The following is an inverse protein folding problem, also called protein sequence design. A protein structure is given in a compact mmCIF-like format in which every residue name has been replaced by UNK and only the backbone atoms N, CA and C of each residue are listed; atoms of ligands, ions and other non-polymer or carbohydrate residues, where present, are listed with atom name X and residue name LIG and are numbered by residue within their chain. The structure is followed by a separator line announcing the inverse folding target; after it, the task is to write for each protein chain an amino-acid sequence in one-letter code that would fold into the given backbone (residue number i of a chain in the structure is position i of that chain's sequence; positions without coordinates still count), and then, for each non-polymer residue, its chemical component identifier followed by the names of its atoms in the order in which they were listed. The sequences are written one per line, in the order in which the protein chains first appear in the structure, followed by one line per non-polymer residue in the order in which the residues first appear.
data_IF_941664657640
#
_entry.id   IF_941664657640
#
_cell.length_a   1.000
_cell.length_b   1.000
_cell.length_c   1.000
_cell.angle_alpha   90.00
_cell.angle_beta   90.00
_cell.angle_gamma   90.00
#
_symmetry.space_group_name_H-M   'P 1'
#
loop_
_entity.id
_entity.type
_entity.pdbx_description
1 polymer ?
#
# COMPACT_ATOMS: atom_id res chain seq x y z
N UNK A 1 24.16 -21.70 -79.52
CA UNK A 1 23.28 -21.07 -80.17
C UNK A 1 21.78 -22.74 -80.49
N UNK A 2 20.99 -22.15 -79.87
CA UNK A 2 19.44 -23.02 -80.40
C UNK A 2 18.57 -22.82 -79.07
N UNK A 3 17.46 -21.90 -79.34
CA UNK A 3 16.73 -22.26 -78.56
C UNK A 3 15.41 -22.94 -78.91
N UNK A 4 14.89 -23.87 -77.67
CA UNK A 4 13.60 -24.13 -77.97
C UNK A 4 12.71 -23.67 -76.78
N UNK A 5 11.71 -23.26 -77.09
CA UNK A 5 10.17 -23.08 -76.16
C UNK A 5 9.18 -24.14 -76.13
N UNK A 6 8.53 -23.95 -75.19
CA UNK A 6 6.71 -24.48 -74.71
C UNK A 6 6.78 -25.61 -73.55
N UNK A 7 5.76 -25.57 -72.99
CA UNK A 7 4.11 -25.30 -73.04
C UNK A 7 3.91 -25.44 -71.89
N UNK A 8 2.83 -24.51 -71.37
CA UNK A 8 1.87 -24.88 -70.14
C UNK A 8 1.29 -26.20 -69.95
N UNK A 9 1.34 -26.48 -68.63
CA UNK A 9 -0.20 -27.71 -68.29
C UNK A 9 0.04 -27.72 -66.92
N UNK A 10 -1.20 -27.58 -66.14
CA UNK A 10 -1.40 -28.04 -64.70
C UNK A 10 -2.12 -29.18 -63.91
N UNK A 11 -1.64 -29.85 -63.90
CA UNK A 11 -2.85 -29.83 -62.37
C UNK A 11 -2.12 -30.42 -60.84
N UNK A 12 -2.12 -30.17 -60.07
CA UNK A 12 -2.25 -30.26 -58.32
C UNK A 12 -1.35 -31.44 -57.84
N UNK A 13 -0.44 -31.27 -57.22
CA UNK A 13 0.12 -31.20 -56.25
C UNK A 13 -0.38 -30.89 -54.91
N UNK A 14 -1.05 -31.54 -54.26
CA UNK A 14 -1.43 -30.69 -52.87
C UNK A 14 -0.44 -30.72 -51.70
N UNK A 15 -0.54 -28.87 -51.75
CA UNK A 15 0.96 -28.68 -51.02
C UNK A 15 -0.33 -28.13 -50.00
N UNK A 16 0.18 -29.25 -49.08
CA UNK A 16 -0.03 -29.32 -47.54
C UNK A 16 0.27 -27.77 -46.76
N UNK A 17 -0.99 -26.96 -46.73
CA UNK A 17 -0.71 -25.56 -45.67
C UNK A 17 0.44 -25.99 -44.31
N UNK A 18 1.50 -25.54 -44.50
CA UNK A 18 1.87 -25.07 -43.42
C UNK A 18 1.54 -24.43 -42.23
N UNK A 19 -0.03 -24.35 -41.75
CA UNK A 19 -0.37 -23.74 -40.90
C UNK A 19 -0.73 -24.54 -39.83
N UNK A 20 -0.13 -24.73 -38.88
CA UNK A 20 -0.53 -25.30 -37.22
C UNK A 20 0.91 -25.17 -36.63
N UNK A 21 1.93 -24.56 -36.37
CA UNK A 21 2.97 -25.41 -35.55
C UNK A 21 2.95 -24.05 -34.10
N UNK A 22 2.48 -24.06 -33.42
CA UNK A 22 2.58 -22.92 -32.25
C UNK A 22 3.70 -23.64 -31.79
N UNK A 23 4.85 -22.00 -31.75
CA UNK A 23 6.31 -22.42 -30.93
C UNK A 23 5.86 -21.21 -29.45
N UNK A 24 6.49 -21.78 -28.49
CA UNK A 24 6.21 -20.95 -26.94
C UNK A 24 7.38 -21.01 -26.30
N UNK A 25 8.24 -20.11 -26.17
CA UNK A 25 9.68 -20.01 -25.06
C UNK A 25 9.45 -20.04 -24.09
N UNK A 26 9.35 -20.79 -23.03
CA UNK A 26 9.87 -20.30 -21.47
C UNK A 26 11.45 -19.43 -21.43
N UNK A 27 11.37 -18.02 -20.58
CA UNK A 27 12.34 -17.60 -20.47
C UNK A 27 12.34 -17.64 -19.11
N UNK A 28 13.61 -17.78 -18.29
CA UNK A 28 13.53 -17.49 -16.92
C UNK A 28 14.77 -16.26 -16.61
N UNK A 29 14.63 -14.89 -16.36
CA UNK A 29 15.58 -13.86 -16.16
C UNK A 29 15.60 -13.63 -14.86
N UNK A 30 16.82 -12.95 -14.67
CA UNK A 30 16.97 -12.46 -13.11
C UNK A 30 16.75 -11.07 -13.61
N UNK A 31 15.92 -10.51 -12.61
CA UNK A 31 15.97 -8.61 -12.20
C UNK A 31 16.44 -8.65 -10.84
N UNK A 32 17.78 -8.10 -11.30
CA UNK A 32 18.68 -7.57 -10.31
C UNK A 32 18.54 -6.22 -9.67
N UNK A 33 18.92 -5.99 -8.27
CA UNK A 33 19.00 -5.21 -8.01
C UNK A 33 19.90 -5.04 -6.43
N UNK A 34 20.54 -3.71 -6.30
CA UNK A 34 21.62 -3.58 -5.01
C UNK A 34 20.79 -2.31 -3.81
N UNK A 35 21.73 -3.45 -2.48
CA UNK A 35 21.26 -2.27 -1.50
C UNK A 35 22.86 -2.24 -0.43
N UNK A 36 22.80 -0.64 -0.04
CA UNK A 36 23.84 -0.60 0.73
C UNK A 36 23.36 -0.46 1.64
N UNK A 37 24.01 -1.59 2.77
CA UNK A 37 23.69 -1.19 4.71
C UNK A 37 24.57 -1.02 5.37
N UNK A 38 24.44 0.60 5.91
CA UNK A 38 25.67 0.83 6.78
C UNK A 38 25.00 0.56 8.36
N UNK A 39 25.66 -0.06 9.10
CA UNK A 39 25.87 -0.59 10.84
C UNK A 39 26.62 0.89 11.56
N UNK A 40 26.21 1.88 11.87
CA UNK A 40 26.96 2.88 12.81
C UNK A 40 26.81 2.31 14.24
N UNK A 41 27.95 2.45 15.26
CA UNK A 41 27.82 1.89 16.16
C UNK A 41 28.06 0.83 16.54
N UNK A 42 28.59 0.07 15.90
CA UNK A 42 28.96 -1.44 15.77
C UNK A 42 28.96 -1.80 17.51
N UNK A 43 29.73 -1.41 18.11
CA UNK A 43 30.28 -1.30 19.47
C UNK A 43 29.01 -1.38 20.77
N UNK A 44 27.98 -0.81 20.01
CA UNK A 44 26.49 -1.00 20.98
C UNK A 44 25.75 -2.13 20.74
N UNK A 45 25.89 -2.68 18.92
CA UNK A 45 25.80 -3.77 18.84
C UNK A 45 25.97 -5.13 18.85
N UNK A 46 27.12 -4.72 19.70
CA UNK A 46 27.68 -6.19 20.31
C UNK A 46 26.96 -6.22 21.46
N UNK A 47 27.08 -7.83 21.90
CA UNK A 47 26.30 -8.13 23.32
C UNK A 47 24.65 -7.92 23.84
N UNK A 48 23.67 -7.97 22.19
CA UNK A 48 22.56 -8.04 22.35
C UNK A 48 22.05 -9.41 22.39
N UNK A 49 23.15 -10.71 22.21
CA UNK A 49 22.81 -11.88 22.70
C UNK A 49 22.88 -12.74 21.33
N UNK A 50 22.60 -14.13 21.11
CA UNK A 50 22.75 -14.77 20.13
C UNK A 50 21.23 -14.78 19.18
N UNK A 51 20.71 -14.93 18.16
CA UNK A 51 19.37 -14.48 17.56
C UNK A 51 18.99 -13.30 17.66
N UNK A 52 19.60 -12.11 18.28
CA UNK A 52 19.38 -10.62 17.87
C UNK A 52 19.94 -10.17 16.94
N UNK A 53 18.74 -9.49 15.91
CA UNK A 53 19.51 -8.88 14.97
C UNK A 53 19.34 -7.58 14.64
N UNK A 54 19.89 -6.94 14.12
CA UNK A 54 19.67 -5.38 13.57
C UNK A 54 19.02 -5.41 11.88
N UNK A 55 18.31 -4.85 11.31
CA UNK A 55 17.52 -4.74 9.77
C UNK A 55 18.13 -3.17 9.55
N UNK A 56 18.56 -3.44 7.82
CA UNK A 56 18.26 -2.62 7.43
C UNK A 56 17.00 -2.14 6.77
N UNK A 57 16.66 -1.03 5.88
CA UNK A 57 15.47 -0.40 5.54
C UNK A 57 14.95 -1.59 4.31
N UNK A 58 13.88 -1.70 4.10
CA UNK A 58 13.29 -2.02 3.39
C UNK A 58 14.06 -1.82 1.69
N UNK A 59 14.14 -2.59 0.89
CA UNK A 59 14.11 -1.69 -0.57
C UNK A 59 13.94 -3.34 -1.79
N UNK A 60 13.27 -2.43 -2.56
CA UNK A 60 12.53 -3.09 -3.54
C UNK A 60 13.70 -3.86 -5.19
N UNK A 61 13.58 -4.89 -5.37
CA UNK A 61 13.94 -6.11 -5.79
C UNK A 61 12.91 -6.92 -6.71
N UNK A 62 12.64 -6.79 -8.47
CA UNK A 62 11.64 -7.98 -8.87
C UNK A 62 10.21 -7.61 -8.24
N UNK A 63 9.52 -6.76 -8.26
CA UNK A 63 8.82 -6.32 -7.55
C UNK A 63 8.00 -7.13 -6.11
N UNK A 64 9.24 -7.16 -5.16
CA UNK A 64 9.14 -7.39 -3.94
C UNK A 64 10.14 -6.60 -2.99
N UNK A 65 9.67 -6.76 -1.70
CA UNK A 65 10.37 -6.07 -0.78
C UNK A 65 11.42 -6.78 0.04
N UNK A 66 12.47 -6.68 0.51
CA UNK A 66 13.83 -7.07 1.00
C UNK A 66 14.57 -6.35 2.16
N UNK A 67 14.77 -7.13 2.91
CA UNK A 67 15.96 -6.25 4.19
C UNK A 67 17.10 -7.35 4.66
N UNK A 68 18.15 -6.45 4.59
CA UNK A 68 19.10 -7.35 5.29
C UNK A 68 19.29 -7.45 6.86
N UNK A 69 19.38 -8.58 7.23
CA UNK A 69 19.74 -8.79 8.81
C UNK A 69 20.69 -9.09 9.29
N UNK A 70 21.29 -8.42 9.84
CA UNK A 70 22.61 -8.79 10.89
C UNK A 70 22.21 -8.96 12.37
N UNK A 71 23.07 -10.27 12.24
CA UNK A 71 23.56 -11.09 13.59
C UNK A 71 24.72 -10.78 14.27
N UNK A 72 24.93 -9.15 14.95
CA UNK A 72 26.11 -9.15 15.36
C UNK A 72 26.45 -10.28 16.80
N UNK A 73 26.31 -10.96 17.33
CA UNK A 73 26.50 -12.21 18.05
C UNK A 73 26.12 -13.12 17.72
N UNK A 74 25.88 -13.36 15.82
CA UNK A 74 25.52 -14.65 15.71
C UNK A 74 23.95 -15.27 15.31
N UNK A 75 23.93 -16.19 14.90
CA UNK A 75 22.40 -16.36 14.47
C UNK A 75 22.00 -17.10 15.68
N UNK A 76 22.98 -18.76 15.73
CA UNK A 76 22.86 -19.50 16.50
C UNK A 76 23.66 -19.72 17.96
N UNK A 77 22.95 -19.77 18.74
CA UNK A 77 23.25 -19.84 20.14
C UNK A 77 24.83 -20.82 20.52
N UNK A 78 24.57 -22.21 19.31
CA UNK A 78 25.42 -23.16 19.82
C UNK A 78 27.23 -22.69 19.00
N UNK A 79 27.06 -21.27 18.41
CA UNK A 79 28.23 -20.67 17.89
C UNK A 79 28.65 -20.21 19.06
N UNK A 80 28.48 -20.29 19.94
CA UNK A 80 28.93 -19.25 21.48
C UNK A 80 29.59 -17.55 20.76
N UNK A 81 28.63 -17.39 20.32
CA UNK A 81 28.54 -15.42 19.85
C UNK A 81 30.34 -15.94 19.19
N UNK A 82 30.12 -16.89 18.07
CA UNK A 82 31.91 -16.50 17.54
C UNK A 82 32.19 -16.12 16.91
N UNK A 83 30.79 -16.09 15.57
CA UNK A 83 30.80 -15.56 14.11
C UNK A 83 29.50 -14.31 14.43
N UNK A 84 29.63 -13.39 13.30
CA UNK A 84 28.53 -12.92 12.82
C UNK A 84 28.04 -13.38 11.85
N UNK A 85 26.46 -13.48 11.43
CA UNK A 85 25.98 -13.70 10.49
C UNK A 85 25.04 -12.60 9.40
N UNK A 86 24.60 -13.31 8.83
CA UNK A 86 24.54 -12.11 7.29
C UNK A 86 23.23 -12.62 6.46
N UNK A 87 21.94 -12.06 7.08
CA UNK A 87 20.91 -13.24 6.15
C UNK A 87 20.36 -11.51 4.94
N UNK A 88 19.66 -12.17 3.81
CA UNK A 88 18.55 -11.39 3.53
C UNK A 88 17.19 -12.10 3.49
N UNK A 89 16.36 -11.28 3.91
CA UNK A 89 14.58 -11.51 4.34
C UNK A 89 13.76 -11.05 3.25
N UNK A 90 12.55 -12.07 2.91
CA UNK A 90 12.09 -11.34 2.11
C UNK A 90 10.86 -10.47 3.13
N UNK A 91 10.57 -9.23 2.60
CA UNK A 91 9.58 -8.42 3.77
C UNK A 91 8.23 -8.29 3.42
N UNK A 92 7.76 -8.00 2.09
CA UNK A 92 6.93 -8.44 1.14
C UNK A 92 5.86 -9.46 1.91
N UNK A 93 4.83 -9.62 1.87
CA UNK A 93 3.73 -10.77 0.92
C UNK A 93 4.22 -11.53 -0.28
N UNK A 94 4.33 -12.39 -0.30
CA UNK A 94 5.07 -13.63 -1.55
C UNK A 94 5.10 -14.84 -0.80
N UNK A 95 4.73 -15.93 -2.06
CA UNK A 95 5.17 -17.59 -2.07
C UNK A 95 6.05 -17.65 -3.41
N UNK A 96 6.70 -18.73 -2.75
CA UNK A 96 8.11 -19.31 -3.33
C UNK A 96 8.69 -18.43 -4.10
N UNK A 97 9.20 -17.08 -3.87
CA UNK A 97 9.93 -16.44 -4.47
C UNK A 97 11.37 -17.29 -4.79
N UNK A 98 11.37 -17.00 -6.15
CA UNK A 98 13.23 -17.78 -6.34
C UNK A 98 13.87 -16.54 -6.43
N UNK A 99 15.10 -16.75 -5.94
CA UNK A 99 15.97 -15.27 -5.60
C UNK A 99 17.47 -16.23 -5.42
N UNK A 100 18.60 -15.69 -6.09
CA UNK A 100 20.17 -15.31 -5.97
C UNK A 100 20.12 -14.26 -4.96
N UNK A 101 21.37 -14.59 -4.21
CA UNK A 101 21.48 -13.62 -3.61
C UNK A 101 23.17 -13.17 -3.49
N UNK A 102 23.74 -11.96 -3.59
CA UNK A 102 25.56 -11.79 -2.96
C UNK A 102 25.32 -10.67 -1.84
N UNK A 103 25.94 -11.37 -0.53
CA UNK A 103 26.40 -10.38 0.42
C UNK A 103 27.66 -10.49 0.66
N UNK A 104 28.09 -8.75 0.66
CA UNK A 104 29.50 -8.41 0.64
C UNK A 104 29.56 -7.74 2.19
N UNK A 105 31.13 -8.27 2.90
CA UNK A 105 31.39 -6.90 3.82
C UNK A 105 32.72 -6.26 2.98
N UNK A 106 32.02 -4.88 2.97
CA UNK A 106 32.70 -3.65 2.40
C UNK A 106 34.30 -3.28 3.02
N UNK A 107 35.14 -3.52 2.56
CA UNK A 107 36.88 -3.13 2.43
C UNK A 107 36.76 -1.88 2.99
N UNK A 108 37.09 -1.25 3.88
CA UNK A 108 37.07 0.37 3.98
C UNK A 108 38.31 0.61 3.99
N UNK A 109 39.28 0.06 3.53
CA UNK A 109 41.33 0.55 3.73
C UNK A 109 41.32 1.30 1.81
N UNK A 110 40.19 0.82 1.48
CA UNK A 110 40.50 1.72 0.02
C UNK A 110 41.30 0.89 -0.93
N UNK A 111 41.44 -0.69 -0.25
CA UNK A 111 42.28 -2.09 -1.57
C UNK A 111 41.52 -2.49 -2.13
N UNK A 112 39.91 -2.24 -2.10
CA UNK A 112 39.03 -3.31 -2.39
C UNK A 112 38.86 -4.23 -2.74
N UNK A 113 39.50 -5.22 -1.05
CA UNK A 113 39.37 -6.50 -0.82
C UNK A 113 38.04 -6.83 0.00
N UNK A 114 37.14 -7.00 -0.79
CA UNK A 114 35.60 -6.96 -0.37
C UNK A 114 35.64 -8.91 0.67
N UNK A 115 34.62 -9.22 1.27
CA UNK A 115 34.42 -10.54 1.54
C UNK A 115 33.04 -10.65 0.76
N UNK A 116 33.27 -11.45 0.08
CA UNK A 116 31.98 -11.76 -1.00
C UNK A 116 31.66 -12.84 -0.93
N UNK A 117 30.36 -13.10 -0.37
CA UNK A 117 29.77 -14.54 -0.64
C UNK A 117 28.51 -14.47 -1.55
N UNK A 118 28.65 -15.14 -3.33
CA UNK A 118 27.69 -14.81 -3.83
C UNK A 118 27.34 -16.04 -4.67
N UNK A 119 25.74 -15.70 -5.12
CA UNK A 119 25.08 -16.74 -6.01
C UNK A 119 25.05 -16.89 -7.33
N UNK A 120 25.75 -15.72 -7.79
CA UNK A 120 25.58 -14.92 -9.04
C UNK A 120 26.40 -16.29 -10.34
N UNK A 121 27.78 -16.35 -10.14
CA UNK A 121 28.72 -17.03 -10.59
C UNK A 121 28.93 -18.43 -10.37
N UNK A 122 27.94 -19.11 -9.62
CA UNK A 122 28.23 -20.47 -9.08
C UNK A 122 26.84 -20.63 -9.45
N UNK A 123 26.95 -21.77 -10.71
CA UNK A 123 25.55 -22.82 -11.28
C UNK A 123 25.23 -23.90 -9.59
N UNK A 124 24.56 -23.57 -8.89
CA UNK A 124 23.68 -23.68 -7.98
C UNK A 124 23.26 -25.30 -8.24
N UNK A 125 23.79 -26.20 -7.56
CA UNK A 125 23.11 -27.90 -8.45
C UNK A 125 21.44 -28.19 -7.82
N UNK A 126 21.04 -26.97 -7.20
CA UNK A 126 20.00 -26.59 -6.84
C UNK A 126 19.12 -25.77 -7.41
N UNK A 127 20.10 -25.23 -8.25
CA UNK A 127 19.40 -23.74 -8.68
C UNK A 127 18.84 -22.48 -7.57
N UNK A 128 18.05 -21.63 -7.70
CA UNK A 128 17.99 -20.32 -6.90
C UNK A 128 17.15 -20.82 -5.38
N UNK A 129 17.29 -19.72 -4.46
CA UNK A 129 17.21 -20.05 -3.37
C UNK A 129 15.24 -19.42 -3.30
N UNK A 130 14.51 -20.84 -2.63
CA UNK A 130 13.35 -20.45 -2.82
C UNK A 130 12.85 -19.83 -1.12
N UNK A 131 12.17 -18.25 -1.21
CA UNK A 131 11.85 -17.68 0.01
C UNK A 131 10.23 -17.93 0.06
N UNK A 132 9.63 -18.26 0.82
CA UNK A 132 8.39 -19.74 0.85
C UNK A 132 7.20 -18.36 1.28
N UNK A 133 7.39 -17.69 2.40
CA UNK A 133 6.81 -16.85 3.21
C UNK A 133 7.47 -15.42 3.11
N UNK A 134 6.38 -14.37 4.33
CA UNK A 134 7.23 -12.76 4.35
C UNK A 134 7.51 -13.22 6.09
N UNK A 135 9.07 -13.01 6.08
CA UNK A 135 10.15 -13.50 7.27
C UNK A 135 10.86 -14.30 6.48
N UNK A 136 10.71 -15.20 5.45
CA UNK A 136 11.48 -16.28 5.34
C UNK A 136 13.22 -15.47 4.54
N UNK A 137 13.86 -16.21 4.82
CA UNK A 137 15.30 -15.77 4.66
C UNK A 137 16.35 -16.50 4.83
N UNK A 138 17.09 -16.32 3.36
CA UNK A 138 18.58 -16.87 3.21
C UNK A 138 19.86 -15.92 3.64
N UNK A 139 20.72 -17.13 3.64
CA UNK A 139 22.17 -15.96 4.22
C UNK A 139 23.27 -17.49 5.16
N UNK A 140 24.22 -16.72 5.88
CA UNK A 140 25.29 -17.23 6.30
C UNK A 140 25.24 -17.28 7.63
N UNK A 141 25.29 -18.37 8.71
CA UNK A 141 24.92 -18.24 9.78
C UNK A 141 26.50 -17.80 10.51
N UNK A 142 27.76 -18.44 9.76
CA UNK A 142 28.81 -18.33 10.16
C UNK A 142 29.83 -17.31 8.90
N UNK A 143 29.25 -15.95 8.61
CA UNK A 143 29.94 -15.27 7.51
C UNK A 143 30.83 -14.45 8.23
N UNK A 144 31.32 -14.26 9.03
CA UNK A 144 32.78 -13.98 9.23
C UNK A 144 33.18 -13.80 10.57
N UNK A 145 34.16 -14.61 11.34
CA UNK A 145 34.45 -14.44 12.83
C UNK A 145 34.88 -13.19 13.61
N UNK A 146 33.79 -12.82 14.70
CA UNK A 146 34.05 -11.90 15.40
C UNK A 146 34.99 -10.80 15.71
N UNK A 147 36.01 -12.03 16.28
CA UNK A 147 37.22 -11.29 16.41
C UNK A 147 37.58 -10.83 15.58
N UNK A 148 37.94 -11.47 14.09
CA UNK A 148 38.48 -11.30 13.39
C UNK A 148 38.25 -10.17 12.52
N UNK A 149 36.53 -9.66 12.87
CA UNK A 149 35.90 -8.30 12.07
C UNK A 149 36.19 -6.79 12.80
N UNK A 150 36.53 -7.38 14.28
CA UNK A 150 36.70 -6.38 15.25
C UNK A 150 38.13 -6.05 14.38
N UNK A 151 39.29 -6.20 14.39
CA UNK A 151 40.69 -6.29 14.15
C UNK A 151 40.86 -6.09 12.40
N UNK A 152 40.10 -6.09 11.90
CA UNK A 152 39.83 -5.65 10.11
C UNK A 152 39.80 -4.35 9.70
N UNK A 153 39.96 -4.47 8.27
CA UNK A 153 39.63 -3.02 7.40
C UNK A 153 38.32 -3.02 7.06
N UNK A 154 37.27 -3.90 7.63
CA UNK A 154 36.14 -4.11 7.68
C UNK A 154 34.97 -3.39 7.94
N UNK A 155 35.77 -2.81 9.48
CA UNK A 155 35.35 -2.14 10.73
C UNK A 155 35.97 -0.77 10.92
N UNK A 156 35.47 0.42 10.40
CA UNK A 156 35.98 1.47 10.75
C UNK A 156 35.55 2.85 10.90
N UNK A 157 36.08 3.42 12.23
CA UNK A 157 34.67 4.62 12.75
C UNK A 157 33.75 3.49 13.72
N UNK A 158 33.67 2.73 14.18
CA UNK A 158 32.87 2.04 14.73
C UNK A 158 31.94 1.72 13.68
N UNK A 159 31.70 1.70 12.08
CA UNK A 159 30.95 1.44 11.28
C UNK A 159 30.70 0.50 10.31
N UNK A 160 30.38 -0.57 10.03
CA UNK A 160 30.06 -1.99 9.34
C UNK A 160 29.68 -1.71 7.81
N UNK A 161 29.97 -1.81 6.96
CA UNK A 161 29.04 -1.54 5.41
C UNK A 161 29.36 -2.63 4.82
N UNK A 162 27.84 -3.16 4.28
CA UNK A 162 27.56 -4.72 3.69
C UNK A 162 26.68 -4.12 2.65
N UNK A 163 27.16 -4.47 0.90
CA UNK A 163 26.79 -4.43 0.22
C UNK A 163 25.62 -5.27 0.18
N UNK A 164 24.53 -6.03 -0.47
CA UNK A 164 23.68 -7.23 -1.05
C UNK A 164 23.12 -6.73 -2.23
N UNK A 165 23.35 -8.04 -2.82
CA UNK A 165 22.73 -8.15 -4.13
C UNK A 165 21.73 -9.15 -4.41
N UNK A 166 20.47 -8.92 -4.75
CA UNK A 166 19.32 -10.09 -4.93
C UNK A 166 18.92 -9.91 -6.76
N UNK A 167 19.02 -11.04 -6.84
CA UNK A 167 18.75 -11.70 -8.50
C UNK A 167 17.06 -12.08 -8.33
N UNK A 168 16.48 -11.68 -8.55
CA UNK A 168 14.76 -12.63 -8.45
C UNK A 168 14.66 -12.88 -9.77
N UNK A 169 14.42 -14.39 -9.25
CA UNK A 169 13.88 -15.26 -10.98
C UNK A 169 12.40 -15.13 -11.29
N UNK A 170 12.58 -14.62 -12.33
CA UNK A 170 11.23 -14.37 -12.89
C UNK A 170 11.34 -15.06 -14.52
N UNK A 171 10.23 -16.09 -14.38
CA UNK A 171 9.52 -16.82 -15.76
C UNK A 171 8.26 -15.90 -16.72
N UNK A 172 8.68 -15.84 -17.40
CA UNK A 172 7.72 -15.31 -18.41
C UNK A 172 7.67 -16.34 -19.90
N UNK A 173 6.63 -16.09 -20.15
CA UNK A 173 6.20 -17.41 -21.71
C UNK A 173 6.44 -16.19 -23.12
N UNK A 174 7.60 -16.07 -23.66
CA UNK A 174 7.97 -15.48 -25.05
C UNK A 174 6.89 -16.00 -25.80
N UNK A 175 5.72 -16.12 -26.62
CA UNK A 175 5.74 -15.78 -27.67
C UNK A 175 5.99 -15.04 -28.71
N UNK A 176 6.44 -15.37 -29.83
CA UNK A 176 7.05 -14.77 -30.73
C UNK A 176 6.11 -13.35 -31.10
N UNK A 177 6.95 -12.23 -30.99
CA UNK A 177 5.89 -10.92 -30.94
C UNK A 177 5.70 -10.79 -32.45
N UNK A 178 4.59 -10.85 -33.17
CA UNK A 178 4.00 -10.66 -34.13
C UNK A 178 4.31 -9.05 -34.25
N UNK A 179 5.22 -8.76 -35.33
CA UNK A 179 5.03 -7.03 -35.85
C UNK A 179 4.14 -6.46 -34.78
N UNK A 180 4.81 -5.64 -33.74
CA UNK A 180 3.51 -4.92 -33.15
C UNK A 180 3.80 -3.63 -33.80
N UNK A 181 2.39 -3.27 -34.01
CA UNK A 181 1.97 -1.32 -34.17
C UNK A 181 2.10 -0.46 -32.84
N UNK A 182 2.92 0.63 -32.71
CA UNK A 182 2.77 1.14 -31.43
C UNK A 182 1.22 1.42 -31.39
N UNK A 183 0.42 1.46 -30.77
CA UNK A 183 -1.05 1.80 -30.14
C UNK A 183 -0.44 3.25 -29.47
N UNK A 184 -1.07 4.16 -29.44
CA UNK A 184 -0.57 5.49 -27.94
C UNK A 184 -2.03 4.96 -27.49
N UNK A 185 -1.38 5.56 -26.19
CA UNK A 185 -2.96 5.16 -25.02
C UNK A 185 -4.17 5.91 -25.53
N UNK A 186 -5.05 5.56 -24.67
CA UNK A 186 -6.53 6.38 -25.12
C UNK A 186 -6.66 7.59 -24.47
N UNK A 187 -7.01 8.66 -25.05
CA UNK A 187 -6.84 10.00 -25.13
C UNK A 187 -8.42 10.54 -24.74
N UNK A 188 -9.33 9.70 -25.22
CA UNK A 188 -10.81 10.23 -24.80
C UNK A 188 -10.97 10.78 -23.85
N UNK A 189 -10.49 10.81 -22.32
CA UNK A 189 -11.17 11.38 -21.08
C UNK A 189 -10.45 13.01 -21.36
N UNK A 190 -9.04 12.93 -22.11
CA UNK A 190 -8.19 14.25 -22.30
C UNK A 190 -9.25 15.55 -23.39
N UNK A 191 -9.67 14.41 -24.45
CA UNK A 191 -10.73 15.30 -25.42
C UNK A 191 -11.51 15.99 -24.80
N UNK A 192 -11.95 15.09 -24.00
CA UNK A 192 -14.18 15.72 -23.42
C UNK A 192 -13.18 16.74 -22.43
N UNK A 193 -12.15 16.51 -21.71
CA UNK A 193 -11.57 17.83 -20.55
C UNK A 193 -11.52 19.07 -21.44
N UNK A 194 -10.98 18.54 -22.57
CA UNK A 194 -10.53 20.10 -23.06
C UNK A 194 -12.00 20.60 -24.31
N UNK A 195 -12.86 19.58 -24.45
CA UNK A 195 -14.54 20.08 -24.93
C UNK A 195 -14.73 21.29 -23.89
N UNK A 196 -14.96 20.26 -22.03
CA UNK A 196 -14.93 21.06 -21.25
C UNK A 196 -14.62 22.27 -21.13
N UNK A 197 -13.61 22.79 -20.92
CA UNK A 197 -12.57 23.76 -21.00
C UNK A 197 -12.72 24.87 -21.55
N UNK A 198 -13.08 24.19 -23.25
CA UNK A 198 -13.18 25.15 -24.42
C UNK A 198 -14.86 25.64 -23.99
N UNK A 199 -15.45 25.18 -23.86
CA UNK A 199 -16.99 25.40 -23.56
C UNK A 199 -17.99 25.47 -24.79
N UNK A 200 -16.98 24.79 -26.25
CA UNK A 200 -17.39 24.64 -27.27
C UNK A 200 -18.87 23.50 -27.02
N UNK A 201 -20.11 24.37 -28.32
CA UNK A 201 -21.15 23.25 -28.13
C UNK A 201 -22.02 23.13 -26.47
N UNK A 202 -21.36 23.45 -25.21
CA UNK A 202 -22.51 23.87 -24.27
C UNK A 202 -23.72 23.83 -24.32
N UNK A 203 -24.48 23.64 -23.66
CA UNK A 203 -25.91 23.55 -23.76
C UNK A 203 -26.80 23.37 -22.17
N UNK A 204 -25.89 23.85 -21.70
CA UNK A 204 -26.32 24.09 -19.96
C UNK A 204 -25.42 24.87 -19.48
N UNK A 205 -25.78 26.10 -19.06
CA UNK A 205 -25.03 26.98 -17.51
C UNK A 205 -25.93 26.84 -16.37
N UNK A 206 -24.34 26.69 -15.61
CA UNK A 206 -24.52 26.23 -14.02
C UNK A 206 -24.00 27.01 -13.46
N UNK A 207 -25.06 27.99 -11.99
CA UNK A 207 -24.54 29.53 -11.68
C UNK A 207 -24.06 28.53 -9.94
N UNK A 208 -22.82 28.31 -9.63
CA UNK A 208 -22.59 27.94 -8.28
C UNK A 208 -21.79 29.13 -7.64
N UNK A 209 -22.48 29.69 -6.27
CA UNK A 209 -22.24 31.04 -5.76
C UNK A 209 -21.86 32.16 -7.01
N UNK A 210 -20.78 32.75 -7.29
CA UNK A 210 -20.19 33.75 -8.20
C UNK A 210 -19.94 33.38 -9.31
N UNK A 211 -19.65 31.84 -9.20
CA UNK A 211 -19.35 31.62 -10.36
C UNK A 211 -20.01 31.37 -11.79
N UNK A 212 -19.94 30.65 -12.79
CA UNK A 212 -20.73 30.14 -13.73
C UNK A 212 -19.85 28.97 -14.79
N UNK A 213 -20.57 27.95 -15.12
CA UNK A 213 -19.85 26.44 -15.83
C UNK A 213 -20.66 26.55 -16.58
N UNK A 214 -19.71 26.43 -17.95
CA UNK A 214 -20.78 25.75 -18.72
C UNK A 214 -20.36 24.43 -19.35
N UNK A 215 -21.30 23.26 -19.74
CA UNK A 215 -21.34 21.80 -19.85
C UNK A 215 -22.32 21.29 -21.29
N UNK A 216 -22.71 20.57 -20.91
CA UNK A 216 -22.70 19.75 -21.74
C UNK A 216 -24.47 18.63 -21.69
N UNK A 217 -25.04 18.53 -21.28
CA UNK A 217 -26.16 17.86 -20.88
C UNK A 217 -26.07 16.36 -20.72
N UNK A 218 -25.83 16.07 -22.38
CA UNK A 218 -25.39 14.85 -22.66
C UNK A 218 -24.53 14.05 -22.03
N UNK A 219 -23.49 14.51 -21.64
CA UNK A 219 -22.17 13.80 -21.10
C UNK A 219 -22.43 13.35 -19.55
N UNK A 220 -23.30 15.13 -18.97
CA UNK A 220 -23.57 15.06 -17.83
C UNK A 220 -24.50 13.57 -17.62
N UNK A 221 -25.74 13.86 -18.23
CA UNK A 221 -26.44 12.91 -18.29
C UNK A 221 -26.36 11.07 -18.50
N UNK A 222 -25.05 10.97 -19.55
CA UNK A 222 -24.46 9.70 -19.66
C UNK A 222 -23.57 9.20 -18.27
N UNK A 223 -23.07 10.12 -17.62
CA UNK A 223 -22.03 9.98 -16.35
C UNK A 223 -22.63 10.12 -14.86
N UNK A 224 -23.85 10.98 -15.02
CA UNK A 224 -24.41 10.94 -13.60
C UNK A 224 -26.57 10.74 -13.74
N UNK A 225 -26.74 9.22 -12.90
CA UNK A 225 -27.79 9.58 -12.82
C UNK A 225 -28.93 10.36 -12.60
N UNK A 226 -28.42 11.54 -11.67
CA UNK A 226 -29.49 12.61 -11.29
C UNK A 226 -29.02 13.60 -12.65
N UNK A 227 -28.22 13.96 -12.97
CA UNK A 227 -28.36 14.28 -14.51
C UNK A 227 -29.47 14.50 -15.20
N UNK A 228 -29.09 12.45 -15.64
CA UNK A 228 -29.91 11.97 -16.19
C UNK A 228 -31.68 12.00 -16.14
N UNK A 229 -31.62 12.05 -14.96
CA UNK A 229 -33.04 12.37 -14.68
C UNK A 229 -33.33 13.76 -14.81
N UNK A 230 -32.95 14.77 -14.36
CA UNK A 230 -32.69 16.19 -14.14
C UNK A 230 -33.39 16.41 -15.83
N UNK A 231 -32.46 16.21 -16.40
CA UNK A 231 -32.20 16.45 -17.96
C UNK A 231 -33.51 15.57 -18.84
N UNK A 232 -33.47 14.07 -18.85
CA UNK A 232 -34.19 13.45 -19.48
C UNK A 232 -35.03 12.62 -19.15
N UNK A 233 -35.23 12.63 -17.58
CA UNK A 233 -35.96 11.86 -16.76
C UNK A 233 -37.56 12.10 -17.17
N UNK A 234 -38.37 11.03 -16.13
CA UNK A 234 -39.69 11.97 -16.79
C UNK A 234 -40.57 12.76 -16.29
N UNK A 235 -39.65 13.79 -15.50
CA UNK A 235 -40.29 15.12 -14.71
C UNK A 235 -39.07 16.15 -15.37
N UNK A 236 -38.07 15.56 -16.01
CA UNK A 236 -36.92 16.39 -16.18
C UNK A 236 -37.01 17.63 -17.45
N UNK A 237 -36.38 18.22 -17.60
CA UNK A 237 -36.59 19.38 -18.50
C UNK A 237 -35.79 19.53 -19.70
N UNK A 238 -35.55 19.38 -20.81
CA UNK A 238 -34.48 19.05 -21.79
C UNK A 238 -33.79 20.33 -22.28
N UNK A 239 -35.13 21.54 -22.23
CA UNK A 239 -34.64 23.05 -22.62
C UNK A 239 -34.50 23.48 -21.65
N UNK A 240 -34.15 23.38 -20.48
CA UNK A 240 -33.94 24.39 -19.39
C UNK A 240 -32.02 24.64 -19.84
N UNK A 241 -31.65 26.22 -19.91
CA UNK A 241 -30.52 26.56 -20.36
C UNK A 241 -29.71 26.82 -18.97
N UNK A 242 -30.33 27.27 -17.85
CA UNK A 242 -29.55 27.43 -16.57
C UNK A 242 -29.87 26.68 -15.29
N UNK A 243 -28.82 26.18 -14.65
CA UNK A 243 -29.52 25.60 -12.87
C UNK A 243 -28.73 26.57 -12.00
N UNK A 244 -29.40 26.81 -10.82
CA UNK A 244 -28.63 27.15 -10.04
C UNK A 244 -28.32 25.97 -8.92
N UNK A 245 -26.90 26.10 -8.18
CA UNK A 245 -26.48 25.18 -7.55
C UNK A 245 -26.01 26.01 -6.53
N UNK A 246 -27.01 25.65 -5.18
CA UNK A 246 -26.87 26.26 -3.68
C UNK A 246 -26.27 25.27 -2.88
N UNK A 247 -26.02 24.40 -2.71
CA UNK A 247 -25.46 23.92 -1.79
C UNK A 247 -23.49 23.16 -2.43
N UNK A 248 -23.46 23.23 -3.29
CA UNK A 248 -21.85 22.82 -3.55
C UNK A 248 -20.95 24.22 -3.83
N UNK A 249 -19.82 24.03 -3.06
CA UNK A 249 -19.16 25.39 -3.55
C UNK A 249 -18.33 25.02 -4.71
N UNK A 250 -17.93 26.58 -5.18
CA UNK A 250 -17.12 26.77 -6.62
C UNK A 250 -16.30 25.68 -7.10
N UNK A 251 -15.35 25.35 -6.49
CA UNK A 251 -14.18 24.85 -6.70
C UNK A 251 -14.41 22.88 -6.39
N UNK A 252 -15.34 22.76 -5.49
CA UNK A 252 -15.90 21.36 -5.50
C UNK A 252 -16.82 21.01 -6.95
N UNK A 253 -17.35 21.39 -7.05
CA UNK A 253 -18.35 21.64 -8.42
C UNK A 253 -17.31 21.15 -9.75
N UNK A 254 -16.55 21.99 -9.76
CA UNK A 254 -15.36 22.36 -11.00
C UNK A 254 -15.10 20.84 -10.84
N UNK A 255 -14.47 20.30 -9.75
CA UNK A 255 -13.39 19.24 -9.57
C UNK A 255 -14.46 18.55 -10.27
N UNK A 256 -15.42 18.07 -9.81
CA UNK A 256 -17.14 17.17 -10.03
C UNK A 256 -17.23 17.05 -11.73
N UNK A 257 -17.08 18.47 -12.05
CA UNK A 257 -17.69 18.63 -13.73
C UNK A 257 -16.22 17.64 -14.56
N UNK A 258 -14.93 18.31 -14.15
CA UNK A 258 -13.34 17.40 -13.88
C UNK A 258 -14.02 16.10 -14.20
N UNK A 259 -14.29 15.71 -13.29
CA UNK A 259 -13.92 14.14 -13.28
C UNK A 259 -15.25 13.75 -14.06
N UNK A 260 -16.39 14.19 -14.56
CA UNK A 260 -17.42 13.87 -15.33
C UNK A 260 -17.28 13.45 -16.77
N UNK A 261 -16.15 14.30 -17.10
CA UNK A 261 -15.43 14.35 -18.29
C UNK A 261 -14.24 13.69 -18.45
N UNK A 262 -13.47 13.74 -17.69
CA UNK A 262 -11.73 12.85 -17.73
C UNK A 262 -12.00 11.30 -16.83
N UNK A 263 -12.75 10.83 -16.25
CA UNK A 263 -13.08 9.73 -15.28
C UNK A 263 -11.69 10.06 -14.57
N UNK A 264 -10.83 11.11 -14.17
CA UNK A 264 -9.59 11.20 -12.98
C UNK A 264 -10.12 12.12 -12.51
N UNK A 265 -9.69 11.85 -10.80
CA UNK A 265 -9.87 12.88 -9.45
C UNK A 265 -8.77 13.97 -9.92
N UNK A 266 -9.40 15.03 -9.46
CA UNK A 266 -8.48 16.01 -9.79
C UNK A 266 -7.41 16.63 -8.88
N UNK A 267 -6.26 16.73 -9.41
CA UNK A 267 -5.48 17.60 -8.09
C UNK A 267 -6.12 18.55 -7.54
N UNK A 268 -6.63 18.55 -6.45
CA UNK A 268 -7.35 19.67 -5.38
C UNK A 268 -6.29 20.64 -5.23
N UNK A 269 -4.76 20.42 -5.50
CA UNK A 269 -4.05 21.73 -5.40
C UNK A 269 -4.12 22.36 -6.34
N UNK A 270 -4.95 22.10 -7.23
CA UNK A 270 -4.57 23.38 -8.88
C UNK A 270 -6.04 23.30 -8.39
N UNK A 271 -6.87 23.51 -8.02
CA UNK A 271 -8.03 23.76 -8.26
C UNK A 271 -8.31 25.21 -7.15
N UNK A 272 -7.60 25.34 -6.10
CA UNK A 272 -7.69 26.46 -4.70
C UNK A 272 -5.89 26.85 -4.74
N UNK A 273 -5.01 26.82 -5.21
CA UNK A 273 -3.89 27.47 -5.34
C UNK A 273 -3.21 26.45 -3.92
N UNK A 274 -1.92 26.97 -3.41
CA UNK A 274 -1.22 25.96 -2.85
C UNK A 274 -1.99 26.47 -1.59
N UNK A 275 -2.76 25.30 -0.92
CA UNK A 275 -3.23 25.38 0.29
C UNK A 275 -2.86 24.37 0.95
N UNK A 276 -2.72 24.50 2.68
CA UNK A 276 -2.51 23.51 3.60
C UNK A 276 -3.03 21.87 2.90
N UNK A 277 -2.21 20.94 3.64
CA UNK A 277 -2.77 19.25 3.82
C UNK A 277 -4.02 19.58 4.46
N UNK A 278 -4.54 19.72 5.60
CA UNK A 278 -5.84 20.00 5.87
C UNK A 278 -7.40 20.14 5.46
N UNK A 279 -6.58 21.45 4.63
CA UNK A 279 -7.80 21.98 3.40
C UNK A 279 -8.16 20.94 2.38
N UNK A 280 -6.58 20.37 1.89
CA UNK A 280 -6.68 19.53 0.85
C UNK A 280 -7.99 18.08 1.22
N UNK A 281 -7.34 17.81 2.42
CA UNK A 281 -8.50 16.61 3.15
C UNK A 281 -9.72 17.30 3.05
N UNK A 282 -10.18 18.28 3.90
CA UNK A 282 -11.62 18.92 3.98
C UNK A 282 -12.33 18.80 2.22
N UNK A 283 -11.34 19.66 1.29
CA UNK A 283 -12.05 19.97 -0.25
C UNK A 283 -12.76 18.34 -0.55
N UNK A 284 -11.27 16.78 -0.32
CA UNK A 284 -11.77 15.80 -0.37
C UNK A 284 -12.89 15.35 -0.23
N UNK A 285 -13.61 15.63 1.51
CA UNK A 285 -14.66 15.15 2.03
C UNK A 285 -16.04 15.91 0.79
N UNK A 286 -15.68 17.20 1.55
CA UNK A 286 -17.07 17.98 0.23
C UNK A 286 -17.24 17.01 -1.17
N UNK A 287 -16.22 16.37 -1.81
CA UNK A 287 -16.22 16.31 -3.31
C UNK A 287 -16.72 14.91 -2.99
N UNK A 288 -16.52 14.25 -1.93
CA UNK A 288 -17.34 13.03 -1.32
C UNK A 288 -18.66 12.94 -1.39
N UNK A 289 -19.14 14.45 -0.52
CA UNK A 289 -20.44 14.28 -0.27
C UNK A 289 -20.85 14.72 -1.92
N UNK A 290 -20.47 15.62 -2.62
CA UNK A 290 -20.89 16.06 -3.84
C UNK A 290 -20.82 14.79 -4.91
N UNK A 291 -20.16 13.42 -5.03
CA UNK A 291 -19.97 12.86 -5.88
C UNK A 291 -21.35 11.67 -5.20
N UNK A 292 -21.40 11.23 -4.12
CA UNK A 292 -22.53 10.72 -3.58
C UNK A 292 -24.14 11.40 -3.83
N UNK A 293 -23.62 12.67 -3.83
CA UNK A 293 -25.52 13.47 -4.72
C UNK A 293 -25.84 13.25 -5.79
N UNK A 294 -24.66 12.90 -6.75
CA UNK A 294 -25.04 13.15 -7.78
C UNK A 294 -24.46 11.40 -8.18
N UNK A 295 -24.96 10.79 -7.88
CA UNK A 295 -24.24 9.21 -8.10
C UNK A 295 -23.46 8.70 -8.66
N UNK A 296 -22.13 9.60 -8.35
CA UNK A 296 -20.63 9.25 -8.71
C UNK A 296 -20.04 8.36 -8.40
N UNK A 297 -20.33 6.70 -8.15
CA UNK A 297 -19.91 6.58 -7.35
C UNK A 297 -18.50 5.89 -7.70
N UNK A 298 -17.99 5.74 -8.55
CA UNK A 298 -16.29 6.03 -9.05
C UNK A 298 -15.89 6.88 -8.63
N UNK A 299 -16.11 8.40 -8.76
CA UNK A 299 -15.89 9.20 -7.56
C UNK A 299 -15.61 9.63 -6.03
N UNK A 300 -16.94 8.72 -5.58
CA UNK A 300 -16.96 8.29 -3.78
C UNK A 300 -15.94 7.55 -3.75
N UNK A 301 -15.85 6.54 -4.05
CA UNK A 301 -14.43 5.50 -4.06
C UNK A 301 -13.45 6.04 -4.48
N UNK A 302 -12.82 6.74 -5.03
CA UNK A 302 -11.71 7.54 -5.29
C UNK A 302 -11.58 8.40 -4.13
N UNK A 303 -12.28 9.27 -3.68
CA UNK A 303 -12.55 9.94 -2.61
C UNK A 303 -12.31 9.09 -1.28
N UNK A 304 -12.81 7.80 -1.04
CA UNK A 304 -12.58 7.11 0.22
C UNK A 304 -10.85 6.93 0.11
N UNK A 305 -10.62 6.48 -1.04
CA UNK A 305 -9.14 5.99 -1.11
C UNK A 305 -8.49 7.04 -0.71
N UNK A 306 -8.83 8.02 -1.19
CA UNK A 306 -7.36 9.50 -1.06
C UNK A 306 -7.48 10.08 0.77
N UNK A 307 -8.49 9.83 1.15
CA UNK A 307 -8.94 9.97 2.48
C UNK A 307 -8.34 8.90 3.75
N UNK A 308 -8.35 7.73 3.28
CA UNK A 308 -7.41 6.65 3.76
C UNK A 308 -6.26 7.29 3.85
N UNK A 309 -5.72 7.17 2.96
CA UNK A 309 -4.08 7.78 2.73
C UNK A 309 -3.65 8.50 3.74
N UNK A 310 -4.80 9.82 3.74
CA UNK A 310 -4.12 11.30 4.50
C UNK A 310 -5.21 11.03 5.58
N UNK A 311 -5.50 10.18 6.63
CA UNK A 311 -6.40 10.40 7.46
C UNK A 311 -4.85 10.99 8.77
N UNK A 312 -5.17 11.72 9.54
CA UNK A 312 -4.62 12.49 10.80
C UNK A 312 -5.31 12.12 11.94
N UNK A 313 -4.62 12.28 12.94
CA UNK A 313 -5.60 12.22 14.30
C UNK A 313 -6.68 13.72 14.20
N UNK A 314 -6.37 14.53 13.91
CA UNK A 314 -7.38 16.03 13.52
C UNK A 314 -8.33 15.69 13.03
N UNK A 315 -8.47 14.75 11.69
CA UNK A 315 -9.47 14.94 10.11
C UNK A 315 -9.85 13.61 10.85
N UNK A 316 -9.40 12.81 11.56
CA UNK A 316 -10.39 11.14 11.11
C UNK A 316 -11.58 11.26 11.44
N UNK A 317 -11.93 12.28 12.57
CA UNK A 317 -13.25 12.08 13.28
C UNK A 317 -14.36 12.84 12.57
N UNK A 318 -14.31 14.05 11.83
CA UNK A 318 -14.84 14.19 10.60
C UNK A 318 -14.76 13.65 9.52
N UNK A 319 -13.56 12.76 9.13
CA UNK A 319 -13.79 11.81 7.81
C UNK A 319 -14.73 10.78 8.96
N UNK A 320 -14.69 10.10 9.78
CA UNK A 320 -15.33 9.54 10.47
C UNK A 320 -17.19 9.01 10.50
N UNK A 321 -17.47 10.78 10.67
CA UNK A 321 -19.09 11.23 10.44
C UNK A 321 -18.98 11.25 8.96
N UNK A 322 -18.59 11.87 8.00
CA UNK A 322 -18.88 11.99 6.46
C UNK A 322 -18.88 10.52 6.05
N UNK A 323 -18.52 9.20 6.88
CA UNK A 323 -18.31 8.24 6.24
C UNK A 323 -19.56 7.49 6.67
N UNK A 324 -20.19 7.90 7.52
CA UNK A 324 -21.23 7.54 8.14
C UNK A 324 -22.11 7.77 7.48
N UNK A 325 -21.99 9.09 7.61
CA UNK A 325 -23.11 10.27 6.64
C UNK A 325 -23.31 9.78 4.90
N UNK A 326 -22.84 10.14 4.41
CA UNK A 326 -22.58 9.25 2.72
C UNK A 326 -22.19 7.40 2.96
N UNK A 327 -22.67 6.45 3.80
CA UNK A 327 -22.37 4.83 3.74
C UNK A 327 -21.72 4.33 3.25
N UNK A 328 -20.21 5.20 3.51
CA UNK A 328 -18.78 4.39 2.76
C UNK A 328 -18.11 3.39 3.96
N UNK A 329 -19.06 2.33 3.62
CA UNK A 329 -18.46 1.31 4.61
C UNK A 329 -17.10 1.01 5.19
N UNK A 330 -15.87 1.22 3.78
CA UNK A 330 -14.83 0.78 3.93
C UNK A 330 -13.57 1.81 4.62
N UNK A 331 -14.51 3.25 4.28
CA UNK A 331 -13.72 4.51 4.67
C UNK A 331 -14.03 4.18 6.60
N UNK A 332 -15.08 3.96 6.89
CA UNK A 332 -15.77 4.18 8.51
C UNK A 332 -14.88 2.61 8.99
N UNK A 333 -14.62 1.67 8.59
CA UNK A 333 -13.97 1.00 8.94
C UNK A 333 -12.50 1.28 8.97
N UNK A 334 -11.85 1.57 8.60
CA UNK A 334 -9.99 2.20 8.30
C UNK A 334 -10.22 3.47 9.35
N UNK A 335 -11.06 4.38 9.23
CA UNK A 335 -10.94 5.64 10.45
C UNK A 335 -11.43 5.45 11.42
N UNK A 336 -12.57 3.87 12.27
CA UNK A 336 -12.79 3.72 13.14
C UNK A 336 -10.95 2.86 13.83
N UNK A 337 -10.62 1.83 12.89
CA UNK A 337 -9.55 1.35 13.53
C UNK A 337 -8.52 2.35 13.94
N UNK A 338 -8.05 3.23 13.21
CA UNK A 338 -6.91 4.75 13.05
C UNK A 338 -7.32 5.29 14.61
N UNK A 339 -8.57 5.43 14.79
CA UNK A 339 -9.04 6.42 16.36
C UNK A 339 -8.85 5.36 17.00
N UNK A 340 -9.58 3.81 17.22
CA UNK A 340 -9.06 3.10 17.83
C UNK A 340 -7.73 2.83 18.48
N UNK A 341 -6.68 2.83 17.91
CA UNK A 341 -5.27 2.54 18.15
C UNK A 341 -4.79 3.45 18.99
N UNK A 342 -3.99 2.76 20.01
CA UNK A 342 -3.76 3.72 21.40
C UNK A 342 -2.45 4.58 21.06
N UNK A 343 -1.72 4.75 20.24
CA UNK A 343 -1.32 5.73 19.94
C UNK A 343 -1.88 7.47 19.76
N UNK A 344 -3.30 6.74 19.12
CA UNK A 344 -3.97 7.97 18.12
C UNK A 344 -5.25 8.58 18.97
N UNK A 345 -5.82 7.32 19.97
CA UNK A 345 -7.15 7.61 20.54
C UNK A 345 -7.33 8.59 21.55
N UNK A 346 -6.06 9.07 22.29
CA UNK A 346 -5.87 10.55 23.31
C UNK A 346 -5.90 11.67 22.33
N UNK A 347 -5.19 11.50 21.71
CA UNK A 347 -5.04 12.68 20.57
C UNK A 347 -6.16 12.84 19.90
N UNK A 348 -7.09 12.34 19.44
CA UNK A 348 -8.59 12.45 18.99
C UNK A 348 -9.67 12.71 19.62
N UNK A 349 -9.49 12.52 21.04
CA UNK A 349 -10.83 12.78 21.65
C UNK A 349 -10.11 14.18 21.78
N UNK A 350 -9.00 15.05 21.64
CA UNK A 350 -8.65 16.03 22.28
C UNK A 350 -9.17 17.33 20.91
N UNK A 351 -9.69 16.56 20.02
CA UNK A 351 -9.84 17.23 18.29
C UNK A 351 -11.21 18.21 18.74
N UNK A 352 -11.53 18.75 17.95
CA UNK A 352 -12.66 20.04 17.39
C UNK A 352 -13.39 18.83 17.04
N UNK A 353 -12.87 18.53 15.69
CA UNK A 353 -13.75 17.11 14.99
C UNK A 353 -14.43 15.68 15.90
N UNK A 354 -13.99 15.69 17.10
CA UNK A 354 -14.14 14.48 18.19
C UNK A 354 -15.75 15.24 19.18
N UNK A 355 -15.20 16.34 19.37
CA UNK A 355 -16.85 17.07 20.17
C UNK A 355 -17.50 17.14 19.04
N UNK A 356 -17.43 17.14 17.36
CA UNK A 356 -18.35 17.36 16.60
C UNK A 356 -19.25 16.05 16.34
N UNK A 357 -18.42 15.13 16.11
CA UNK A 357 -19.00 13.69 15.98
C UNK A 357 -19.70 13.03 17.49
N UNK A 358 -19.48 13.79 18.90
CA UNK A 358 -20.15 13.12 19.70
C UNK A 358 -21.71 14.28 19.62
N UNK A 359 -21.80 15.00 19.18
CA UNK A 359 -22.87 15.94 19.28
C UNK A 359 -24.14 15.49 17.97
N UNK A 360 -23.03 14.95 16.75
CA UNK A 360 -23.76 14.71 15.45
C UNK A 360 -24.00 13.29 15.35
N UNK A 361 -23.26 12.62 15.53
CA UNK A 361 -23.55 10.87 15.55
C UNK A 361 -23.03 9.53 16.72
N UNK A 362 -23.89 10.08 17.70
CA UNK A 362 -23.55 9.88 18.79
C UNK A 362 -23.21 7.94 19.04
N UNK A 363 -24.01 7.17 17.80
CA UNK A 363 -24.57 5.92 17.43
C UNK A 363 -22.21 5.27 17.13
N UNK A 364 -21.77 6.04 16.35
CA UNK A 364 -20.35 5.85 16.24
C UNK A 364 -19.58 5.98 17.36
N UNK A 365 -19.66 6.19 18.64
CA UNK A 365 -18.81 6.39 19.82
C UNK A 365 -19.22 4.49 20.28
N UNK A 366 -20.64 4.17 20.10
CA UNK A 366 -20.74 3.16 19.93
C UNK A 366 -19.94 1.64 19.65
N UNK A 367 -19.35 2.16 18.18
CA UNK A 367 -19.05 1.44 17.01
C UNK A 367 -17.55 1.71 17.52
N UNK A 368 -17.25 2.96 17.98
CA UNK A 368 -15.61 2.81 18.56
C UNK A 368 -15.38 2.33 19.54
N UNK A 369 -15.91 2.65 20.64
CA UNK A 369 -16.05 1.55 22.06
C UNK A 369 -16.10 0.15 21.50
N UNK A 370 -17.16 -0.64 20.50
CA UNK A 370 -16.73 -1.81 20.11
C UNK A 370 -15.46 -2.04 19.48
N UNK A 371 -15.28 -1.48 18.62
CA UNK A 371 -13.69 -1.52 18.06
C UNK A 371 -12.19 -1.57 18.90
N UNK A 372 -12.26 -0.43 19.88
CA UNK A 372 -11.61 -0.38 20.75
C UNK A 372 -11.38 -1.65 21.53
N UNK A 373 -12.52 -2.29 22.40
CA UNK A 373 -12.34 -3.73 22.77
C UNK A 373 -11.91 -4.66 22.26
N UNK A 374 -12.02 -5.05 20.59
CA UNK A 374 -11.59 -5.90 19.92
C UNK A 374 -9.91 -5.38 19.60
N UNK A 375 -9.55 -4.16 19.16
CA UNK A 375 -7.99 -3.80 19.09
C UNK A 375 -7.55 -4.52 20.64
N UNK A 376 -7.80 -4.37 21.67
CA UNK A 376 -6.95 -4.38 23.02
C UNK A 376 -6.43 -5.73 23.20
N UNK A 377 -7.77 -6.69 22.99
CA UNK A 377 -7.12 -8.19 22.50
C UNK A 377 -5.99 -9.26 21.81
N UNK A 378 -5.95 -8.38 20.82
CA UNK A 378 -4.80 -8.53 20.00
C UNK A 378 -3.70 -8.21 20.61
N UNK A 379 -3.38 -7.46 20.94
CA UNK A 379 -2.36 -7.35 22.23
C UNK A 379 -1.84 -7.98 23.45
N UNK A 380 -1.48 -8.98 23.29
CA UNK A 380 -1.06 -9.96 24.27
C UNK A 380 -0.83 -8.94 26.09
N UNK A 381 -0.76 -9.41 27.08
CA UNK A 381 -0.39 -8.55 27.79
C UNK A 381 0.94 -8.46 28.22
N UNK A 382 1.40 -7.02 28.64
CA UNK A 382 2.74 -7.03 29.16
C UNK A 382 2.77 -7.60 30.47
N UNK A 383 3.43 -8.30 30.85
CA UNK A 383 3.85 -8.78 32.02
C UNK A 383 4.32 -7.28 33.17
N UNK A 384 3.02 -6.75 33.64
CA UNK A 384 3.27 -5.88 34.77
C UNK A 384 3.55 -6.67 35.95
N UNK A 385 4.46 -6.65 36.40
CA UNK A 385 5.70 -7.57 37.85
C UNK A 385 5.18 -6.72 38.57
N UNK A 386 3.67 -6.62 39.48
CA UNK A 386 3.78 -5.83 40.65
C UNK A 386 4.85 -6.35 41.75
N UNK A 387 5.58 -4.82 42.06
CA UNK A 387 6.75 -4.94 43.10
C UNK A 387 5.65 -4.87 43.97
N UNK A 388 6.13 -5.55 44.60
CA UNK A 388 5.00 -5.49 46.84
C UNK A 388 6.19 -5.49 47.44
N UNK A 389 6.28 -4.38 48.16
CA UNK A 389 5.99 -3.80 49.55
C UNK A 389 4.84 -2.96 50.42
N UNK A 390 5.02 -3.99 51.18
CA UNK A 390 4.09 -4.20 52.54
C UNK A 390 3.83 -2.53 53.07
N UNK A 391 2.67 -2.10 53.99
CA UNK A 391 2.39 -2.36 55.18
C UNK A 391 0.71 -1.95 55.29
N UNK A 392 0.32 -2.59 56.68
CA UNK A 392 -0.77 -1.90 57.34
C UNK A 392 -1.63 -2.03 56.69
N UNK A 393 -3.24 -2.48 57.42
CA UNK A 393 -3.22 -3.42 58.36
C UNK A 393 -5.15 -3.25 58.62
N UNK A 394 -5.22 -4.28 58.99
CA UNK A 394 -6.79 -4.99 59.40
C UNK A 394 -7.82 -4.41 58.69
N UNK A 395 -8.97 -5.54 58.25
CA UNK A 395 -10.15 -5.34 58.85
C UNK A 395 -10.73 -6.14 57.61
N UNK A 396 -10.87 -7.38 58.04
CA UNK A 396 -12.10 -8.74 57.71
C UNK A 396 -13.28 -8.94 57.15
N UNK A 397 -13.38 -9.73 56.70
CA UNK A 397 -14.76 -10.49 56.08
C UNK A 397 -14.87 -11.14 54.73
N UNK A 398 -13.81 -11.64 54.12
CA UNK A 398 -14.47 -12.47 53.10
C UNK A 398 -15.46 -13.46 53.44
N UNK A 399 -16.06 -13.22 51.75
CA UNK A 399 -17.43 -14.04 51.46
C UNK A 399 -18.30 -14.86 52.46
N UNK A 400 -19.47 -15.22 52.38
CA UNK A 400 -20.08 -16.56 52.35
C UNK A 400 -21.17 -16.48 51.01
N UNK A 401 -20.58 -17.87 49.81
CA UNK A 401 -21.57 -17.92 48.85
C UNK A 401 -22.94 -18.16 49.02
N UNK A 402 -23.66 -18.11 48.18
CA UNK A 402 -24.83 -18.79 47.29
C UNK A 402 -24.74 -20.31 48.05
N UNK A 403 -25.30 -20.47 48.79
CA UNK A 403 -26.34 -21.97 48.95
C UNK A 403 -27.18 -21.82 49.99
N UNK A 404 -28.47 -22.01 50.53
CA UNK A 404 -29.00 -22.59 51.71
C UNK A 404 -29.15 -23.80 51.15
N UNK A 405 -28.77 -24.22 52.87
CA UNK A 405 -29.04 -25.73 53.47
C UNK A 405 -28.61 -26.35 54.17
N UNK A 406 -29.35 -25.47 55.45
CA UNK A 406 -28.52 -26.29 56.72
C UNK A 406 -29.33 -27.94 56.75
N UNK A 407 -27.92 -28.76 57.10
CA UNK A 407 -28.38 -29.27 58.44
C UNK A 407 -27.30 -30.32 59.06
N UNK A 408 -27.35 -30.10 60.82
CA UNK A 408 -26.99 -30.98 61.76
C UNK A 408 -25.48 -31.92 61.38
N UNK A 409 -24.57 -31.60 62.45
CA UNK A 409 -23.32 -32.08 63.37
C UNK A 409 -24.46 -33.77 64.13
N UNK A 410 -23.24 -34.92 64.24
CA UNK A 410 -22.88 -35.39 65.05
C UNK A 410 -22.26 -36.90 64.63
N UNK A 411 -20.72 -37.36 65.21
CA UNK A 411 -20.46 -36.60 66.46
C UNK A 411 -19.04 -36.64 66.35
#
# INVERSE_FOLDING_TARGET
MAKLEEEQGGMNGHQLNPLNVSRSRSVCETVNGSHRYTVKGFSLAKGMGPGRYLSSDTFTVGGYQWAVYFYPDGKNPEDNSLYVSVFIALASEGTDVRALFELTLVDQSGKGRHKVHSHFDRALEAGPYTLKYRGSMWGYKRFYRRTSLETSDYLKDDCLIMNCTVGVVRNHIETPTQLSIFVPPPDLGQCLKELFTSGIGSDIDFEVGDETFKAHKQILAARSPVFSAQFFGLIGNPNVDKIVVEDVEPPIFKAMLLFIYSDELPDVHDLTGSVSMCTSTIMVQHLLAAADRYGLERLKLLCEAKLCEEVTADTVATTLALAEQHQCAQLKAVCLKFTAARENLGAVMQTEGFNYLEATCPSLLSDLLATVAVVDDDSSPISRKRSGSSNIGLNLMDSVDLNGRRMKRRM
#
